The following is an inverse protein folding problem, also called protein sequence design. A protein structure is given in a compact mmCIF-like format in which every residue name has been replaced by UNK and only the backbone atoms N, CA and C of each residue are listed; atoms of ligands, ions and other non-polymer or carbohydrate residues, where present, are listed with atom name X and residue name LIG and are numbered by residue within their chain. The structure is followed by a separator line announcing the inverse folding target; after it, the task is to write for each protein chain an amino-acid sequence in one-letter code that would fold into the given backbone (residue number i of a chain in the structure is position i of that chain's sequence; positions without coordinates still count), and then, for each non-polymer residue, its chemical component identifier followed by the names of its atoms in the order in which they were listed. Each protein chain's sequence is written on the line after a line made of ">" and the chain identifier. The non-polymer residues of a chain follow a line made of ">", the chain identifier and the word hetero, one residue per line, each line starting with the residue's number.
data_IF_043372699723
#
_entry.id   IF_043372699723
#
_cell.length_a   1.000
_cell.length_b   1.000
_cell.length_c   1.000
_cell.angle_alpha   90.00
_cell.angle_beta   90.00
_cell.angle_gamma   90.00
#
_symmetry.space_group_name_H-M   'P 1'
#
loop_
_entity.id
_entity.type
_entity.pdbx_description
1 polymer ?
#
# COMPACT_ATOMS: atom_id res chain seq x y z
N UNK A 1 10.77 -12.93 -13.67
CA UNK A 1 11.71 -12.73 -14.44
C UNK A 1 11.60 -11.36 -15.51
N UNK A 2 10.33 -11.11 -16.16
CA UNK A 2 10.62 -9.80 -17.30
C UNK A 2 10.52 -8.41 -16.22
N UNK A 3 9.62 -8.31 -15.00
CA UNK A 3 9.84 -7.39 -14.41
C UNK A 3 11.28 -7.39 -13.70
N UNK A 4 12.04 -7.84 -13.51
CA UNK A 4 13.45 -8.02 -12.50
C UNK A 4 14.19 -7.67 -13.87
N UNK A 5 14.12 -7.65 -14.80
CA UNK A 5 15.26 -7.39 -16.08
C UNK A 5 14.79 -6.13 -16.37
N UNK A 6 13.27 -5.75 -16.70
CA UNK A 6 12.98 -4.51 -17.12
C UNK A 6 13.48 -3.30 -15.28
N UNK A 7 13.17 -3.74 -14.17
CA UNK A 7 14.06 -2.52 -13.08
C UNK A 7 15.33 -2.56 -13.53
N UNK A 8 16.19 -3.76 -13.47
CA UNK A 8 17.70 -3.32 -13.97
C UNK A 8 18.05 -2.72 -15.05
N UNK A 9 16.89 -2.83 -16.24
CA UNK A 9 17.35 -1.94 -17.39
C UNK A 9 17.32 -0.67 -17.06
N UNK A 10 16.20 -0.31 -15.83
CA UNK A 10 15.72 1.16 -15.56
C UNK A 10 16.94 1.65 -15.16
N UNK A 11 17.28 0.92 -13.78
CA UNK A 11 18.66 1.51 -13.26
C UNK A 11 19.82 1.63 -13.77
N UNK A 12 20.26 0.83 -14.76
CA UNK A 12 21.27 0.86 -15.76
C UNK A 12 21.23 1.82 -16.67
N UNK A 13 20.02 2.26 -16.94
CA UNK A 13 19.61 3.78 -17.62
C UNK A 13 19.66 4.83 -17.07
N UNK A 14 19.46 4.82 -15.89
CA UNK A 14 19.78 6.46 -14.49
C UNK A 14 21.40 6.12 -14.45
N UNK A 15 22.03 6.06 -15.21
CA UNK A 15 23.08 5.98 -14.20
C UNK A 15 23.36 6.18 -13.02
N UNK A 16 22.73 5.37 -12.58
CA UNK A 16 23.19 5.68 -10.87
C UNK A 16 23.92 4.85 -10.26
N UNK A 17 24.94 5.60 -9.59
CA UNK A 17 26.04 5.45 -9.07
C UNK A 17 26.12 3.86 -7.89
N UNK A 18 24.98 2.96 -8.13
CA UNK A 18 24.57 1.74 -7.54
C UNK A 18 25.30 0.83 -8.42
N UNK A 19 26.20 0.19 -7.52
CA UNK A 19 26.96 -0.90 -8.22
C UNK A 19 25.49 -1.97 -8.65
N UNK A 20 25.32 -3.42 -9.60
CA UNK A 20 25.01 -3.98 -10.00
C UNK A 20 24.81 -5.25 -8.56
N UNK A 21 25.41 -5.49 -7.64
CA UNK A 21 25.45 -6.30 -6.76
C UNK A 21 24.21 -5.49 -5.48
N UNK A 22 24.10 -4.22 -5.84
CA UNK A 22 23.42 -3.36 -4.74
C UNK A 22 22.09 -3.60 -5.21
N UNK A 23 21.97 -3.12 -6.36
CA UNK A 23 20.68 -3.01 -7.01
C UNK A 23 20.17 -4.94 -6.40
N UNK A 24 20.84 -5.81 -7.27
CA UNK A 24 20.54 -7.58 -6.96
C UNK A 24 19.75 -7.31 -4.96
N UNK A 25 20.55 -6.73 -4.53
CA UNK A 25 20.51 -7.38 -2.95
C UNK A 25 19.18 -6.60 -2.73
N UNK A 26 19.00 -5.48 -3.24
CA UNK A 26 17.63 -4.53 -2.94
C UNK A 26 16.40 -4.95 -3.86
N UNK A 27 16.34 -5.43 -5.24
CA UNK A 27 15.35 -6.50 -5.45
C UNK A 27 15.03 -7.88 -5.08
N UNK A 28 15.88 -8.46 -4.11
CA UNK A 28 15.67 -9.59 -3.62
C UNK A 28 15.23 -9.63 -2.38
N UNK A 29 15.39 -8.35 -1.95
CA UNK A 29 14.82 -7.77 -0.35
C UNK A 29 13.70 -7.79 -0.49
N UNK A 30 13.13 -6.86 -1.31
CA UNK A 30 11.85 -6.39 -1.70
C UNK A 30 10.79 -7.06 -2.46
N UNK A 31 11.50 -7.78 -3.59
CA UNK A 31 10.54 -8.35 -4.43
C UNK A 31 10.35 -9.92 -3.97
N UNK A 32 11.37 -10.41 -3.41
CA UNK A 32 11.33 -11.72 -2.78
C UNK A 32 10.92 -11.93 -1.60
N UNK A 33 12.13 -11.52 -1.08
CA UNK A 33 11.57 -11.89 0.29
C UNK A 33 10.18 -11.33 0.96
N UNK A 34 10.18 -9.79 0.85
CA UNK A 34 9.02 -8.93 1.30
C UNK A 34 7.50 -9.77 0.87
N UNK A 35 7.51 -10.18 -0.85
CA UNK A 35 6.43 -10.81 -1.32
C UNK A 35 6.06 -12.16 -0.59
N UNK A 36 6.78 -13.00 -0.26
CA UNK A 36 6.69 -14.34 0.80
C UNK A 36 6.10 -13.95 1.95
N UNK A 37 6.61 -13.14 2.79
CA UNK A 37 6.16 -12.23 3.59
C UNK A 37 4.91 -11.69 3.87
N UNK A 38 4.59 -11.34 2.50
CA UNK A 38 2.94 -11.02 2.21
C UNK A 38 1.81 -12.48 2.07
N UNK A 39 2.72 -13.33 1.48
CA UNK A 39 1.70 -14.54 1.44
C UNK A 39 1.91 -15.42 2.83
N UNK A 40 2.61 -15.09 3.53
CA UNK A 40 2.74 -16.08 4.88
C UNK A 40 1.44 -14.88 5.73
N UNK A 41 1.52 -13.69 5.75
CA UNK A 41 0.25 -13.38 6.12
C UNK A 41 -1.03 -13.48 5.92
N UNK A 42 -1.14 -13.42 4.32
CA UNK A 42 -2.51 -13.86 3.95
C UNK A 42 -2.37 -15.65 4.67
N UNK A 43 -1.99 -16.52 4.35
CA UNK A 43 -2.39 -17.58 4.44
C UNK A 43 -2.57 -17.75 6.21
N UNK A 44 -1.80 -17.03 7.49
CA UNK A 44 -2.06 -16.57 8.56
C UNK A 44 -3.37 -16.38 8.96
N UNK A 45 -3.91 -15.10 8.58
CA UNK A 45 -5.11 -14.32 8.11
C UNK A 45 -6.18 -15.76 7.68
N UNK A 46 -6.52 -16.26 6.64
CA UNK A 46 -6.95 -17.46 6.31
C UNK A 46 -7.33 -18.36 7.35
N UNK A 47 -5.81 -19.06 7.73
CA UNK A 47 -6.28 -19.66 9.05
C UNK A 47 -6.53 -18.89 10.12
N UNK A 48 -7.36 -18.22 10.39
CA UNK A 48 -7.75 -17.51 11.52
C UNK A 48 -6.80 -17.25 12.61
N UNK A 49 -5.76 -16.87 12.47
CA UNK A 49 -4.67 -16.70 13.44
C UNK A 49 -4.14 -14.98 13.06
N UNK A 50 -5.03 -13.91 13.09
CA UNK A 50 -4.61 -12.65 13.29
C UNK A 50 -3.36 -11.88 13.50
N UNK A 51 -3.52 -12.92 15.20
CA UNK A 51 -2.10 -11.95 15.94
C UNK A 51 -0.83 -12.37 15.17
N UNK A 52 -0.66 -14.09 14.76
CA UNK A 52 0.63 -14.12 14.20
C UNK A 52 0.77 -13.64 12.56
N UNK A 53 -0.90 -13.76 11.65
CA UNK A 53 -0.20 -12.43 11.13
C UNK A 53 0.02 -11.34 10.87
N UNK A 54 -0.34 -10.74 12.39
CA UNK A 54 0.13 -9.12 12.54
C UNK A 54 1.22 -9.37 12.65
N UNK A 55 1.99 -10.10 13.61
CA UNK A 55 3.49 -10.89 13.86
C UNK A 55 4.40 -10.66 12.62
N UNK A 56 3.88 -11.44 11.79
CA UNK A 56 4.55 -11.94 10.68
C UNK A 56 4.68 -10.49 9.66
N UNK A 57 4.12 -9.57 9.55
CA UNK A 57 3.70 -8.36 8.42
C UNK A 57 4.97 -7.79 9.11
N UNK A 58 5.50 -7.58 10.81
CA UNK A 58 6.12 -7.03 11.38
C UNK A 58 7.69 -7.37 11.42
N UNK A 59 7.59 -8.54 11.40
CA UNK A 59 8.88 -9.03 11.51
C UNK A 59 10.02 -8.65 11.03
N UNK A 60 10.16 -8.52 9.71
CA UNK A 60 10.89 -7.72 8.50
C UNK A 60 11.50 -6.71 9.01
N UNK A 61 10.45 -5.16 9.44
CA UNK A 61 10.49 -4.09 9.45
C UNK A 61 11.33 -3.78 10.89
N UNK A 62 11.04 -4.65 12.17
CA UNK A 62 11.80 -4.59 13.52
C UNK A 62 12.93 -4.87 13.17
N UNK A 63 13.63 -5.98 12.48
CA UNK A 63 14.61 -6.54 12.51
C UNK A 63 15.13 -5.99 11.90
N UNK A 64 15.11 -5.25 10.55
CA UNK A 64 15.85 -4.01 9.70
C UNK A 64 16.29 -2.53 10.34
N UNK A 65 15.37 -2.40 11.70
CA UNK A 65 15.41 -1.13 12.36
C UNK A 65 16.21 -1.46 13.28
N UNK A 66 16.60 -2.73 13.83
CA UNK A 66 17.20 -2.99 14.75
C UNK A 66 18.78 -2.81 14.10
N UNK A 67 19.18 -3.85 13.20
CA UNK A 67 20.51 -3.85 12.13
C UNK A 67 21.07 -2.55 12.14
N UNK A 68 19.82 -1.83 10.82
CA UNK A 68 20.60 -0.53 10.79
C UNK A 68 20.75 1.01 12.21
N UNK A 69 19.97 0.57 13.37
CA UNK A 69 20.20 1.19 14.38
C UNK A 69 21.49 0.80 14.91
N UNK A 70 21.98 -0.63 14.85
CA UNK A 70 23.33 -1.00 15.28
C UNK A 70 24.35 -0.62 14.42
N UNK A 71 24.11 -0.32 13.16
CA UNK A 71 25.08 0.06 12.42
C UNK A 71 25.10 1.51 12.37
N UNK A 72 24.18 2.37 12.94
CA UNK A 72 24.33 3.30 13.30
C UNK A 72 25.04 3.90 14.52
N UNK A 73 24.62 2.93 15.37
CA UNK A 73 26.02 2.96 16.96
C UNK A 73 27.07 2.52 16.48
N UNK A 74 27.60 1.91 15.55
CA UNK A 74 28.75 1.85 15.13
C UNK A 74 29.23 3.17 14.48
N UNK A 75 28.62 3.84 14.10
CA UNK A 75 29.20 4.71 12.99
C UNK A 75 29.44 4.34 11.33
N UNK A 76 29.20 3.24 11.08
CA UNK A 76 29.04 2.31 10.11
C UNK A 76 28.07 2.99 8.69
N UNK A 77 27.68 3.38 8.80
CA UNK A 77 26.31 3.97 8.05
C UNK A 77 27.22 4.57 7.17
N UNK A 78 26.73 3.68 5.80
CA UNK A 78 26.85 4.02 4.18
C UNK A 78 26.16 2.98 3.77
N UNK A 79 26.01 3.15 2.45
CA UNK A 79 24.95 2.79 1.31
C UNK A 79 24.97 1.41 1.27
N UNK A 80 25.96 1.25 1.19
CA UNK A 80 26.31 -0.73 0.88
C UNK A 80 26.04 -1.09 2.15
N UNK A 81 26.36 -0.88 3.20
CA UNK A 81 26.23 -1.54 4.64
C UNK A 81 24.57 -0.99 4.90
N UNK A 82 24.03 0.05 4.83
CA UNK A 82 22.52 -0.62 4.99
C UNK A 82 21.55 -1.10 3.97
N UNK A 83 22.02 -1.28 2.61
CA UNK A 83 21.38 -2.76 1.72
C UNK A 83 21.51 -3.75 2.41
N UNK A 84 23.15 -3.80 2.32
CA UNK A 84 22.90 -5.52 2.97
C UNK A 84 22.89 -5.60 4.58
N UNK A 85 22.44 -4.66 5.26
CA UNK A 85 21.43 -4.35 6.35
C UNK A 85 20.24 -5.40 5.75
N UNK A 86 20.06 -4.46 5.19
CA UNK A 86 18.22 -4.73 4.63
C UNK A 86 17.89 -6.16 4.17
N UNK A 87 18.88 -6.65 3.40
CA UNK A 87 19.04 -7.84 2.68
C UNK A 87 19.07 -8.56 3.44
N UNK A 88 19.76 -8.51 4.79
CA UNK A 88 20.57 -9.81 5.75
C UNK A 88 18.72 -9.79 6.62
N UNK A 89 18.54 -9.11 6.73
CA UNK A 89 17.08 -8.41 8.05
C UNK A 89 16.34 -9.09 7.36
N UNK A 90 15.91 -9.07 5.82
CA UNK A 90 14.74 -10.04 5.01
C UNK A 90 14.60 -11.22 4.52
N UNK A 91 16.40 -11.96 4.89
CA UNK A 91 16.27 -13.12 5.27
C UNK A 91 15.86 -13.79 6.73
N UNK A 92 16.67 -12.99 7.76
CA UNK A 92 16.17 -13.09 9.01
C UNK A 92 14.44 -13.33 9.53
N UNK A 93 14.01 -12.21 8.57
CA UNK A 93 12.21 -12.18 8.88
C UNK A 93 11.49 -13.24 7.50
N UNK A 94 12.52 -13.63 6.99
CA UNK A 94 12.07 -14.53 5.92
C UNK A 94 11.69 -16.21 7.27
N UNK A 95 13.01 -16.55 7.74
CA UNK A 95 13.37 -17.61 8.35
C UNK A 95 12.07 -17.47 9.41
N UNK A 96 11.89 -16.86 10.61
CA UNK A 96 11.04 -16.24 11.27
C UNK A 96 9.90 -16.78 10.59
N UNK A 97 9.20 -15.77 9.62
CA UNK A 97 8.05 -16.28 8.65
C UNK A 97 7.67 -17.49 8.84
N UNK A 98 8.63 -18.25 8.29
CA UNK A 98 8.54 -19.48 8.21
C UNK A 98 8.61 -20.45 9.21
N UNK A 99 8.97 -20.22 10.30
CA UNK A 99 8.48 -20.66 11.38
C UNK A 99 7.72 -20.55 12.02
N UNK A 100 6.86 -19.67 11.95
CA UNK A 100 5.43 -19.32 12.37
C UNK A 100 4.61 -20.08 10.99
N UNK A 101 4.52 -20.37 10.41
CA UNK A 101 3.99 -21.69 9.27
C UNK A 101 4.25 -22.90 9.93
N UNK A 102 5.13 -23.02 9.89
CA UNK A 102 5.73 -24.92 10.76
C UNK A 102 5.21 -24.84 11.85
N UNK A 103 5.10 -24.27 12.69
CA UNK A 103 4.24 -24.27 14.28
C UNK A 103 3.45 -24.05 14.24
N UNK A 104 2.34 -23.30 13.03
CA UNK A 104 0.99 -23.62 13.15
C UNK A 104 0.32 -25.07 12.06
N UNK A 105 0.62 -25.25 11.15
CA UNK A 105 0.49 -26.25 10.70
C UNK A 105 0.83 -28.10 11.08
N UNK A 106 2.41 -27.97 11.98
CA UNK A 106 2.88 -29.19 12.42
C UNK A 106 3.38 -29.52 11.61
N UNK A 107 3.87 -29.08 10.36
CA UNK A 107 4.83 -29.57 9.47
C UNK A 107 4.41 -28.98 8.15
N UNK A 108 5.32 -28.59 7.29
CA UNK A 108 4.96 -28.24 5.53
C UNK A 108 4.82 -29.33 4.81
N UNK A 109 3.35 -30.22 5.31
CA UNK A 109 2.52 -31.15 4.42
C UNK A 109 2.08 -30.28 3.26
N UNK A 110 2.89 -29.59 2.10
CA UNK A 110 2.59 -29.82 0.69
C UNK A 110 1.82 -30.38 -0.07
N UNK A 111 0.62 -30.94 0.71
CA UNK A 111 0.03 -31.71 -0.11
C UNK A 111 -0.62 -31.53 -1.13
N UNK A 112 0.28 -30.56 -2.03
CA UNK A 112 -0.88 -30.33 -3.53
C UNK A 112 -1.31 -30.92 -4.13
N UNK A 113 -2.75 -31.67 -3.68
CA UNK A 113 -3.64 -32.07 -4.77
C UNK A 113 -3.39 -31.46 -6.40
N UNK A 114 -3.24 -32.20 -6.96
CA UNK A 114 -3.26 -32.00 -8.54
C UNK A 114 -4.60 -31.57 -8.99
N UNK A 115 -5.72 -31.27 -8.27
CA UNK A 115 -6.88 -31.14 -8.84
C UNK A 115 -7.11 -29.99 -8.06
N UNK A 116 -6.21 -29.45 -7.21
CA UNK A 116 -5.94 -28.03 -6.60
C UNK A 116 -5.40 -26.72 -7.39
N UNK A 117 -5.02 -27.14 -7.97
CA UNK A 117 -4.09 -26.00 -8.48
C UNK A 117 -4.89 -25.83 -9.91
N UNK A 118 -5.92 -25.31 -9.48
CA UNK A 118 -6.80 -24.37 -10.68
C UNK A 118 -5.74 -23.75 -11.31
N UNK A 119 -5.88 -23.51 -13.00
CA UNK A 119 -5.00 -23.00 -13.88
C UNK A 119 -4.16 -21.75 -13.01
N UNK A 120 -2.97 -21.76 -13.54
CA UNK A 120 -2.17 -20.66 -12.91
C UNK A 120 -2.42 -19.35 -13.12
N UNK A 121 -3.39 -19.06 -14.42
CA UNK A 121 -4.27 -17.82 -14.97
C UNK A 121 -5.48 -17.65 -13.93
N UNK A 122 -5.50 -18.53 -13.00
CA UNK A 122 -7.08 -17.77 -12.31
C UNK A 122 -6.07 -16.96 -11.33
N UNK A 123 -4.88 -16.98 -10.55
CA UNK A 123 -4.04 -16.16 -9.99
C UNK A 123 -3.48 -14.80 -10.57
N UNK A 124 -3.52 -15.06 -11.67
CA UNK A 124 -2.32 -13.92 -12.24
C UNK A 124 -3.74 -12.79 -12.65
N UNK A 125 -4.64 -12.90 -12.73
CA UNK A 125 -5.67 -11.67 -12.78
C UNK A 125 -5.52 -10.68 -11.67
N UNK A 126 -5.72 -11.54 -10.32
CA UNK A 126 -5.47 -11.06 -8.72
C UNK A 126 -4.39 -10.22 -8.62
N UNK A 127 -3.14 -11.38 -8.90
CA UNK A 127 -1.68 -10.52 -9.44
C UNK A 127 -1.52 -9.19 -9.84
N UNK A 128 -1.96 -9.21 -11.08
CA UNK A 128 -1.69 -7.70 -11.96
C UNK A 128 -2.52 -6.79 -11.42
N UNK A 129 -3.90 -7.46 -10.86
CA UNK A 129 -4.66 -6.09 -10.24
C UNK A 129 -3.88 -5.64 -8.44
N UNK A 130 -3.23 -6.37 -7.66
CA UNK A 130 -2.66 -6.09 -6.51
C UNK A 130 -0.96 -5.32 -7.63
N UNK A 131 -0.51 -5.82 -8.22
CA UNK A 131 0.52 -4.86 -8.81
C UNK A 131 0.37 -3.17 -9.06
N UNK A 132 -0.90 -2.92 -9.82
CA UNK A 132 -1.51 -1.96 -10.49
C UNK A 132 -1.62 -1.07 -9.56
N UNK A 133 -2.60 -1.58 -8.45
CA UNK A 133 -2.65 -0.69 -7.10
C UNK A 133 -1.65 -0.27 -6.10
N UNK A 134 -0.54 -0.89 -6.76
CA UNK A 134 0.71 -0.75 -5.60
C UNK A 134 1.66 0.11 -6.55
N UNK A 135 1.68 0.35 -7.89
CA UNK A 135 2.00 0.91 -9.24
C UNK A 135 1.65 2.16 -8.64
N UNK A 136 0.47 2.08 -8.56
CA UNK A 136 -0.44 2.99 -8.42
C UNK A 136 0.11 4.22 -7.09
N UNK A 137 0.44 3.42 -6.27
CA UNK A 137 0.78 4.44 -4.94
C UNK A 137 1.94 5.00 -4.72
N UNK A 138 3.00 4.70 -6.10
CA UNK A 138 4.60 5.08 -6.05
C UNK A 138 4.87 6.01 -7.30
N UNK A 139 3.97 6.08 -8.08
CA UNK A 139 3.98 6.65 -9.17
C UNK A 139 3.97 8.09 -9.04
N UNK A 140 3.38 8.43 -8.15
CA UNK A 140 3.27 10.42 -7.29
C UNK A 140 5.22 10.87 -6.94
N UNK A 141 5.70 9.51 -6.62
CA UNK A 141 6.81 9.38 -6.34
C UNK A 141 8.07 9.41 -7.17
N UNK A 142 7.39 8.66 -8.65
CA UNK A 142 8.48 8.55 -9.45
C UNK A 142 8.19 10.11 -10.57
N UNK A 143 7.23 10.61 -10.57
CA UNK A 143 6.67 11.68 -11.19
C UNK A 143 7.86 13.01 -10.78
N UNK A 144 7.60 12.67 -9.25
CA UNK A 144 8.52 13.78 -8.45
C UNK A 144 10.17 13.56 -8.86
N UNK A 145 10.66 12.95 -9.01
CA UNK A 145 12.14 12.30 -9.04
C UNK A 145 12.35 12.51 -10.78
N UNK A 146 11.35 12.00 -12.16
CA UNK A 146 11.60 12.43 -13.03
C UNK A 146 11.60 13.91 -13.61
N UNK A 147 10.37 14.84 -12.78
CA UNK A 147 10.50 15.79 -13.24
C UNK A 147 10.95 17.07 -12.39
N UNK A 148 11.69 16.83 -11.33
CA UNK A 148 11.98 17.44 -9.93
C UNK A 148 13.60 17.31 -9.81
N UNK A 149 13.22 16.13 -10.19
CA UNK A 149 14.92 15.98 -9.08
C UNK A 149 15.05 15.14 -7.56
N UNK A 150 15.68 14.55 -6.97
CA UNK A 150 16.29 13.62 -5.44
C UNK A 150 16.07 14.62 -4.62
N UNK A 151 15.86 15.94 -4.68
CA UNK A 151 15.98 17.12 -3.62
C UNK A 151 14.27 17.30 -3.14
N UNK A 152 13.82 17.67 -4.38
CA UNK A 152 12.15 17.91 -3.93
C UNK A 152 11.52 16.08 -3.67
N UNK A 153 11.90 15.21 -3.97
CA UNK A 153 11.69 14.05 -3.43
C UNK A 153 11.50 13.95 -2.20
N UNK A 154 13.23 14.19 -1.88
CA UNK A 154 13.27 14.04 -0.42
C UNK A 154 12.64 14.55 0.48
N UNK A 155 12.03 16.05 0.22
CA UNK A 155 11.36 16.86 0.98
C UNK A 155 9.66 16.31 1.31
N UNK A 156 9.18 15.56 0.17
CA UNK A 156 7.70 15.06 -0.14
C UNK A 156 7.81 13.23 0.13
N UNK A 157 8.34 12.65 0.45
CA UNK A 157 8.80 11.67 0.79
C UNK A 157 8.98 11.93 2.44
N UNK A 158 9.33 12.83 3.21
CA UNK A 158 9.53 12.61 4.46
C UNK A 158 7.80 13.56 4.69
N UNK A 159 7.29 14.03 4.40
CA UNK A 159 6.05 14.66 4.47
C UNK A 159 4.53 13.24 4.55
N UNK A 160 5.43 12.82 2.98
CA UNK A 160 4.50 11.86 2.63
C UNK A 160 4.33 9.95 3.92
N UNK A 161 5.94 10.04 4.32
CA UNK A 161 5.91 9.25 5.51
C UNK A 161 5.61 9.60 6.67
N UNK A 162 5.73 10.50 7.30
CA UNK A 162 4.91 11.07 8.73
C UNK A 162 3.23 11.08 8.45
N UNK A 163 3.07 11.39 7.27
CA UNK A 163 1.55 11.67 7.30
C UNK A 163 0.76 10.04 6.99
N UNK A 164 1.61 9.19 6.64
CA UNK A 164 1.23 7.99 6.20
C UNK A 164 1.04 6.92 7.30
N UNK A 165 1.68 7.12 8.44
CA UNK A 165 1.63 6.43 9.12
C UNK A 165 0.24 6.59 9.96
N UNK A 166 -0.13 7.59 9.75
CA UNK A 166 -1.75 7.62 10.31
C UNK A 166 -2.97 7.09 9.16
N UNK A 167 -2.18 6.19 8.27
CA UNK A 167 -3.13 5.39 7.31
C UNK A 167 -3.32 4.01 8.24
N UNK A 168 -2.54 3.50 8.86
CA UNK A 168 -2.03 2.49 9.55
C UNK A 168 -3.20 1.74 10.26
N UNK A 169 -4.40 2.35 11.11
CA UNK A 169 -5.49 1.88 11.74
C UNK A 169 -6.60 1.61 10.60
N UNK A 170 -6.66 2.66 9.20
CA UNK A 170 -7.41 2.39 8.67
C UNK A 170 -7.38 0.99 7.71
N UNK A 171 -6.18 0.75 7.32
CA UNK A 171 -5.23 -0.41 6.92
C UNK A 171 -5.68 -1.37 7.72
N UNK A 172 -5.57 -1.42 9.26
CA UNK A 172 -5.81 -2.87 9.56
C UNK A 172 -7.52 -3.14 9.90
N UNK A 173 -8.37 -1.98 10.02
CA UNK A 173 -9.86 -1.81 9.86
C UNK A 173 -10.22 -2.71 8.50
N UNK A 174 -9.10 -2.23 7.62
CA UNK A 174 -9.85 -2.57 6.36
C UNK A 174 -9.58 -4.38 6.17
N UNK A 175 -8.69 -4.77 7.28
CA UNK A 175 -7.51 -6.07 6.85
C UNK A 175 -9.04 -6.97 8.02
N UNK A 176 -9.40 -6.36 8.76
CA UNK A 176 -10.64 -6.89 9.55
C UNK A 176 -11.80 -6.84 9.00
N UNK A 177 -12.34 -5.97 8.29
CA UNK A 177 -13.55 -5.77 7.78
C UNK A 177 -13.93 -6.46 6.53
N UNK A 178 -12.57 -7.34 6.03
CA UNK A 178 -12.50 -7.80 4.82
C UNK A 178 -13.60 -9.70 4.79
N UNK A 179 -12.72 -10.23 5.69
CA UNK A 179 -14.12 -11.59 6.19
C UNK A 179 -15.22 -11.34 6.81
N UNK A 180 -15.37 -10.62 7.23
CA UNK A 180 -16.57 -9.86 8.08
C UNK A 180 -17.49 -9.33 6.66
N UNK A 181 -17.05 -9.18 5.92
CA UNK A 181 -18.14 -8.42 4.81
C UNK A 181 -18.18 -9.69 3.45
N UNK A 182 -17.41 -10.55 3.58
CA UNK A 182 -17.71 -12.11 3.03
C UNK A 182 -18.54 -13.19 3.42
N UNK A 183 -18.03 -12.81 4.76
CA UNK A 183 -19.85 -13.84 5.89
C UNK A 183 -21.01 -12.98 6.12
N UNK A 184 -21.53 -12.28 5.26
CA UNK A 184 -22.38 -11.42 5.65
C UNK A 184 -23.58 -11.94 4.01
N UNK A 185 -24.61 -12.81 3.84
CA UNK A 185 -25.00 -13.04 2.84
C UNK A 185 -25.96 -12.40 2.43
N UNK A 186 -26.76 -11.51 3.42
CA UNK A 186 -28.17 -10.31 2.99
C UNK A 186 -27.37 -9.18 2.11
N UNK A 187 -28.07 -8.71 1.30
CA UNK A 187 -27.21 -7.59 0.84
C UNK A 187 -27.57 -6.36 1.24
N UNK A 188 -28.93 -6.55 2.28
CA UNK A 188 -28.86 -5.36 3.01
C UNK A 188 -28.43 -5.38 4.36
N UNK A 189 -28.22 -6.44 4.88
CA UNK A 189 -27.06 -6.72 6.03
C UNK A 189 -25.74 -6.00 5.97
N UNK A 190 -24.91 -6.45 4.92
CA UNK A 190 -23.74 -6.62 3.93
C UNK A 190 -23.76 -4.71 3.69
N UNK A 191 -24.58 -3.95 3.32
CA UNK A 191 -24.63 -2.46 3.10
C UNK A 191 -24.86 -1.50 4.36
N UNK A 192 -25.87 -2.09 5.24
CA UNK A 192 -25.34 -1.93 6.98
C UNK A 192 -23.96 -1.72 7.33
N UNK A 193 -23.69 -3.15 7.10
CA UNK A 193 -22.24 -3.32 7.45
C UNK A 193 -21.45 -2.14 7.22
N UNK A 194 -21.41 -1.83 5.19
CA UNK A 194 -20.04 -1.28 5.13
C UNK A 194 -20.86 0.00 5.22
N UNK A 195 -21.81 1.02 5.61
CA UNK A 195 -22.30 2.13 6.16
C UNK A 195 -21.60 2.22 7.41
N UNK A 196 -21.42 1.31 8.67
CA UNK A 196 -20.83 1.51 9.51
C UNK A 196 -19.63 1.63 9.87
N UNK A 197 -19.09 0.88 8.92
CA UNK A 197 -17.72 1.06 8.58
C UNK A 197 -16.94 2.21 8.27
N UNK A 198 -18.05 2.53 6.85
CA UNK A 198 -17.57 4.10 6.32
C UNK A 198 -17.87 5.26 7.36
N UNK A 199 -18.51 5.27 8.43
CA UNK A 199 -18.85 6.36 9.62
C UNK A 199 -17.34 6.43 9.92
N UNK A 200 -17.23 5.30 10.56
CA UNK A 200 -15.76 4.88 11.65
C UNK A 200 -14.37 5.83 10.28
N UNK A 201 -14.51 4.96 9.61
CA UNK A 201 -13.37 5.71 8.45
C UNK A 201 -13.48 6.96 8.20
N UNK A 202 -14.56 7.58 7.75
CA UNK A 202 -14.43 8.85 7.71
C UNK A 202 -13.97 9.93 8.62
N UNK A 203 -15.24 9.84 10.21
CA UNK A 203 -14.60 10.24 11.27
C UNK A 203 -12.92 10.23 11.84
N UNK A 204 -12.23 8.85 11.58
CA UNK A 204 -10.95 8.70 12.04
C UNK A 204 -10.51 9.19 10.85
N UNK A 205 -10.22 9.22 9.59
CA UNK A 205 -10.42 9.86 8.77
C UNK A 205 -9.81 11.37 8.65
N UNK A 206 -11.03 12.09 9.07
CA UNK A 206 -11.20 13.61 9.10
C UNK A 206 -10.26 14.08 10.64
N UNK A 207 -10.20 13.16 11.69
CA UNK A 207 -9.72 13.57 12.80
C UNK A 207 -8.11 13.26 12.80
N UNK A 208 -7.40 12.11 11.98
CA UNK A 208 -6.47 11.71 11.95
C UNK A 208 -5.47 12.92 10.73
N UNK A 209 -6.87 13.65 10.21
CA UNK A 209 -6.16 14.40 9.05
C UNK A 209 -5.72 15.89 9.62
N UNK A 210 -6.83 16.26 10.29
CA UNK A 210 -6.93 17.44 11.37
C UNK A 210 -5.15 17.56 12.49
N UNK A 211 -4.98 16.17 12.67
CA UNK A 211 -3.70 15.97 13.87
C UNK A 211 -2.97 15.98 13.30
N UNK A 212 -2.69 15.46 12.04
CA UNK A 212 -1.43 14.80 10.82
C UNK A 212 -1.02 16.68 10.81
N UNK A 213 -1.87 17.53 10.64
CA UNK A 213 -1.22 18.68 10.44
C UNK A 213 -0.46 19.43 11.73
N UNK A 214 -0.94 19.70 12.72
CA UNK A 214 -0.50 19.74 13.52
C UNK A 214 0.72 19.10 14.19
N UNK A 215 0.11 17.57 14.27
CA UNK A 215 1.79 16.71 14.83
C UNK A 215 2.70 16.81 13.74
N UNK A 216 2.83 16.88 12.13
CA UNK A 216 3.77 16.44 11.33
C UNK A 216 4.37 17.66 11.54
N UNK A 217 3.76 19.12 11.16
CA UNK A 217 4.30 20.47 11.16
C UNK A 217 5.15 20.58 12.35
N UNK A 218 5.04 19.92 13.88
CA UNK A 218 5.26 20.45 14.86
C UNK A 218 6.73 19.17 14.78
N UNK A 219 7.04 17.57 14.78
CA UNK A 219 7.60 16.93 14.58
C UNK A 219 8.84 17.19 12.86
N UNK A 220 8.45 18.01 11.74
CA UNK A 220 9.20 18.51 10.71
C UNK A 220 9.94 19.85 11.69
N UNK A 221 9.42 20.70 12.51
CA UNK A 221 9.89 22.09 12.55
C UNK A 221 11.13 21.70 13.56
N UNK A 222 10.89 20.87 14.36
CA UNK A 222 12.06 20.57 15.73
C UNK A 222 12.57 19.24 15.47
N UNK A 223 12.43 18.67 14.79
CA UNK A 223 13.17 17.32 14.62
C UNK A 223 14.02 17.48 12.99
N UNK A 224 13.12 17.87 12.22
CA UNK A 224 13.68 17.83 10.56
C UNK A 224 14.10 19.25 10.02
N UNK A 225 14.51 20.22 10.91
CA UNK A 225 15.09 21.49 10.04
C UNK A 225 15.25 21.81 9.03
N UNK A 226 16.41 20.87 8.58
CA UNK A 226 16.37 20.49 7.24
C UNK A 226 16.04 20.48 5.94
N UNK A 227 14.59 19.92 6.36
CA UNK A 227 13.20 19.56 5.83
C UNK A 227 12.23 20.60 5.81
N UNK A 228 12.81 21.58 6.25
CA UNK A 228 11.36 22.85 6.47
C UNK A 228 10.38 22.95 5.68
N UNK A 229 11.23 22.84 4.39
CA UNK A 229 10.40 22.99 2.81
C UNK A 229 9.21 21.71 2.93
N UNK A 230 9.63 20.56 3.89
CA UNK A 230 8.36 19.73 3.78
C UNK A 230 7.00 19.64 4.19
N UNK A 231 6.87 20.91 5.13
CA UNK A 231 6.07 21.54 5.51
C UNK A 231 4.55 21.67 4.83
N UNK A 232 5.43 22.83 3.66
CA UNK A 232 4.28 23.20 2.70
C UNK A 232 3.50 21.31 1.91
N UNK A 233 4.32 20.30 1.80
CA UNK A 233 3.08 19.36 1.43
C UNK A 233 2.57 18.89 2.20
N UNK A 234 2.09 19.06 3.75
CA UNK A 234 1.59 18.37 4.83
C UNK A 234 0.17 18.22 4.96
N UNK A 235 0.14 19.69 4.32
CA UNK A 235 -1.37 20.13 3.88
C UNK A 235 -2.07 19.22 3.10
N UNK A 236 -1.22 19.05 1.89
CA UNK A 236 -2.00 18.24 1.06
C UNK A 236 -2.08 16.52 1.39
N UNK A 237 -1.32 16.14 1.86
CA UNK A 237 -1.33 14.85 2.25
C UNK A 237 -1.98 15.00 3.27
N UNK A 238 -2.47 15.77 4.37
CA UNK A 238 -3.54 16.04 4.75
C UNK A 238 -4.88 15.35 4.38
N UNK A 239 -5.04 16.21 3.43
CA UNK A 239 -6.27 16.08 2.88
C UNK A 239 -5.86 14.41 1.57
N UNK A 240 -5.63 14.24 1.61
CA UNK A 240 -5.01 12.71 0.59
C UNK A 240 -5.89 11.81 1.77
N UNK A 241 -5.47 11.94 2.71
CA UNK A 241 -5.42 10.91 4.29
C UNK A 241 -7.03 10.82 4.25
N UNK A 242 -8.12 11.99 3.64
CA UNK A 242 -9.19 11.92 3.82
C UNK A 242 -9.79 10.99 2.55
N UNK A 243 -9.38 11.49 1.16
CA UNK A 243 -9.26 10.26 0.51
C UNK A 243 -9.14 8.65 0.35
N UNK A 244 -8.18 8.63 0.87
CA UNK A 244 -7.45 7.58 0.98
C UNK A 244 -8.13 6.41 1.89
N UNK A 245 -8.66 6.79 3.08
CA UNK A 245 -10.00 5.97 3.72
C UNK A 245 -11.03 5.70 3.11
N UNK A 246 -11.28 6.39 2.09
CA UNK A 246 -12.77 6.47 1.62
C UNK A 246 -12.42 5.05 0.41
N UNK A 247 -11.16 5.23 -0.73
CA UNK A 247 -10.88 4.77 -1.57
C UNK A 247 -10.41 3.25 -0.49
N UNK A 248 -10.01 3.22 0.22
CA UNK A 248 -9.56 1.72 0.97
C UNK A 248 -10.97 0.96 1.05
N UNK A 249 -12.02 1.51 1.88
CA UNK A 249 -13.02 0.89 2.12
C UNK A 249 -14.01 0.74 0.51
N UNK A 250 -13.87 1.50 -0.32
CA UNK A 250 -14.43 1.25 -1.46
C UNK A 250 -14.24 0.00 -2.17
N UNK A 251 -12.77 0.24 -2.03
CA UNK A 251 -11.91 -1.00 -2.86
C UNK A 251 -12.22 -2.53 -2.07
N UNK A 252 -12.29 -2.60 -0.78
CA UNK A 252 -12.13 -3.69 -0.19
C UNK A 252 -14.06 -4.30 -0.20
N UNK A 253 -14.70 -3.18 -0.37
CA UNK A 253 -16.53 -3.30 -0.46
C UNK A 253 -16.66 -3.96 -2.03
N UNK A 254 -15.98 -3.28 -2.85
CA UNK A 254 -15.62 -4.44 -4.78
C UNK A 254 -15.11 -5.58 -4.73
N UNK A 255 -14.15 -6.19 -3.74
CA UNK A 255 -13.36 -7.09 -3.67
C UNK A 255 -15.10 -8.09 -3.01
N UNK A 256 -15.34 -8.10 -2.02
CA UNK A 256 -16.61 -8.27 -1.00
C UNK A 256 -17.51 -8.83 -2.27
N UNK A 257 -17.79 -8.22 -2.97
CA UNK A 257 -19.21 -8.17 -4.24
C UNK A 257 -18.20 -9.25 -5.52
N UNK A 258 -17.28 -9.76 -5.28
CA UNK A 258 -16.95 -9.92 -6.86
C UNK A 258 -16.55 -9.53 -8.11
N UNK A 259 -16.32 -7.60 -7.47
CA UNK A 259 -16.17 -6.49 -8.70
C UNK A 259 -14.89 -6.24 -9.04
N UNK A 260 -13.76 -7.21 -8.72
CA UNK A 260 -12.36 -7.29 -8.56
C UNK A 260 -11.69 -6.10 -10.10
N UNK A 261 -12.19 -7.23 -11.13
CA UNK A 261 -11.94 -6.15 -12.47
C UNK A 261 -12.33 -4.84 -12.62
N UNK A 262 -13.72 -4.25 -12.01
CA UNK A 262 -14.12 -2.96 -12.51
C UNK A 262 -13.23 -2.37 -11.22
N UNK A 263 -12.97 -2.68 -9.77
CA UNK A 263 -11.98 -1.86 -9.05
C UNK A 263 -10.77 -1.82 -9.91
N UNK A 264 -9.67 -2.75 -10.75
CA UNK A 264 -8.41 -2.73 -11.02
C UNK A 264 -8.97 -1.37 -12.23
N UNK A 265 -10.10 -1.49 -13.33
CA UNK A 265 -10.13 -0.51 -14.20
C UNK A 265 -10.37 1.09 -13.51
N UNK A 266 -10.99 1.42 -12.70
CA UNK A 266 -10.59 2.69 -11.92
C UNK A 266 -9.50 2.81 -11.03
N UNK A 267 -8.65 1.85 -10.55
CA UNK A 267 -6.91 2.50 -10.56
C UNK A 267 -6.28 2.47 -11.30
N UNK A 268 -6.54 1.56 -12.48
CA UNK A 268 -5.87 2.24 -13.43
C UNK A 268 -6.39 3.73 -14.44
N UNK A 269 -7.76 4.10 -14.44
CA UNK A 269 -8.20 5.44 -14.83
C UNK A 269 -7.39 6.23 -13.40
N UNK A 270 -7.40 6.43 -12.00
CA UNK A 270 -6.67 6.96 -11.18
C UNK A 270 -5.18 7.17 -11.48
N UNK A 271 -4.63 6.27 -11.86
CA UNK A 271 -3.21 6.10 -12.29
C UNK A 271 -3.03 7.09 -13.56
N UNK A 272 -3.84 6.85 -14.63
CA UNK A 272 -3.37 8.32 -15.90
C UNK A 272 -3.82 9.07 -15.48
N UNK A 273 -4.90 9.38 -14.32
CA UNK A 273 -5.24 10.76 -14.22
C UNK A 273 -4.05 11.45 -13.40
N UNK A 274 -3.65 10.66 -12.38
CA UNK A 274 -2.67 11.30 -11.65
C UNK A 274 -1.25 11.53 -12.62
N UNK A 275 -1.35 10.78 -13.53
CA UNK A 275 0.16 10.91 -14.32
C UNK A 275 -0.25 12.48 -15.51
N UNK A 276 -1.56 12.15 -16.23
CA UNK A 276 -1.63 13.20 -16.47
C UNK A 276 -1.73 14.87 -15.70
N UNK A 277 -2.89 14.83 -14.94
CA UNK A 277 -2.43 16.21 -13.97
C UNK A 277 -1.31 16.61 -13.30
N UNK A 278 -0.59 15.42 -13.00
CA UNK A 278 0.84 15.82 -12.31
C UNK A 278 1.88 16.51 -13.18
N UNK A 279 2.00 15.90 -14.68
CA UNK A 279 2.66 16.52 -15.37
C UNK A 279 2.29 17.57 -15.71
N UNK A 280 0.81 17.87 -16.11
CA UNK A 280 -0.09 19.30 -16.34
C UNK A 280 0.82 20.30 -15.03
N UNK A 281 0.47 20.12 -13.98
CA UNK A 281 0.61 20.81 -12.96
C UNK A 281 2.07 21.18 -12.43
N UNK A 282 2.90 20.10 -12.92
CA UNK A 282 4.54 20.36 -12.33
C UNK A 282 4.98 21.62 -12.77
N UNK A 283 4.93 21.82 -13.53
CA UNK A 283 5.63 23.27 -14.88
C UNK A 283 4.83 25.00 -13.73
N UNK A 284 3.24 24.76 -13.52
CA UNK A 284 3.61 25.70 -12.53
C UNK A 284 3.34 25.53 -11.03
N UNK A 285 3.14 24.25 -10.32
CA UNK A 285 3.60 24.28 -8.89
C UNK A 285 5.07 23.38 -8.47
N UNK A 286 5.44 22.71 -9.18
CA UNK A 286 6.77 22.21 -9.06
C UNK A 286 6.44 20.95 -8.10
N UNK A 287 6.96 20.22 -7.02
CA UNK A 287 5.81 19.57 -6.24
C UNK A 287 5.06 19.23 -5.56
N UNK A 288 4.97 20.55 -5.33
CA UNK A 288 3.31 21.08 -4.39
C UNK A 288 2.57 20.42 -6.17
N UNK A 289 2.49 20.59 -7.42
CA UNK A 289 1.56 20.35 -8.07
C UNK A 289 1.40 18.96 -8.42
N UNK A 290 2.15 18.13 -8.26
CA UNK A 290 1.97 16.51 -8.21
C UNK A 290 1.46 16.31 -6.70
N UNK A 291 1.76 16.80 -6.11
CA UNK A 291 1.15 16.51 -4.48
C UNK A 291 -0.60 16.64 -4.70
N UNK A 292 -0.50 17.74 -5.27
CA UNK A 292 -2.34 18.23 -5.76
C UNK A 292 -2.53 17.35 -6.90
N UNK A 293 -2.34 16.53 -7.60
CA UNK A 293 -2.30 16.01 -8.61
C UNK A 293 -2.88 14.34 -7.74
N UNK A 294 -2.09 13.64 -6.57
CA UNK A 294 -2.26 12.69 -5.91
C UNK A 294 -3.88 12.69 -5.18
N UNK A 295 -3.83 14.31 -4.91
CA UNK A 295 -4.89 14.28 -3.83
C UNK A 295 -6.49 14.13 -4.92
N UNK A 296 -6.45 15.16 -6.20
CA UNK A 296 -7.23 15.19 -7.19
C UNK A 296 -7.48 13.70 -7.45
N UNK A 297 -6.21 12.75 -7.78
CA UNK A 297 -6.59 11.35 -8.58
C UNK A 297 -7.05 10.19 -7.29
N UNK A 298 -6.79 10.65 -6.39
CA UNK A 298 -7.58 9.59 -5.12
C UNK A 298 -8.78 10.08 -4.36
N UNK A 299 -9.39 11.47 -4.52
CA UNK A 299 -10.80 11.60 -5.01
C UNK A 299 -11.57 10.85 -6.04
N UNK A 300 -10.61 11.30 -6.83
CA UNK A 300 -11.70 10.65 -8.37
C UNK A 300 -12.18 9.30 -7.96
N UNK A 301 -10.55 8.43 -7.71
CA UNK A 301 -11.04 6.78 -7.94
C UNK A 301 -11.92 6.89 -6.67
N UNK A 302 -12.39 7.50 -5.86
CA UNK A 302 -12.43 7.08 -4.08
C UNK A 302 -14.52 7.53 -4.89
N UNK A 303 -14.57 8.82 -5.40
CA UNK A 303 -16.08 8.90 -5.91
C UNK A 303 -16.20 7.90 -6.69
N UNK A 304 -15.68 7.25 -7.85
CA UNK A 304 -15.44 6.12 -8.91
C UNK A 304 -16.44 5.27 -8.29
N UNK A 305 -15.51 4.52 -6.98
CA UNK A 305 -15.80 3.24 -6.58
C UNK A 305 -16.70 3.30 -6.05
N UNK A 306 -17.22 4.81 -5.37
CA UNK A 306 -18.70 4.50 -4.38
C UNK A 306 -19.72 4.84 -5.18
N UNK A 307 -19.93 5.61 -6.26
CA UNK A 307 -20.54 5.86 -7.03
C UNK A 307 -21.04 4.23 -8.04
N UNK A 308 -20.25 3.56 -7.98
CA UNK A 308 -20.14 1.94 -9.00
C UNK A 308 -20.82 1.78 -7.76
N UNK A 309 -20.48 1.23 -6.48
CA UNK A 309 -20.93 0.39 -5.55
C UNK A 309 -22.68 0.93 -4.99
N UNK A 310 -22.84 2.38 -5.01
CA UNK A 310 -24.69 2.58 -5.03
C UNK A 310 -25.34 2.19 -6.30
N UNK A 311 -24.64 1.97 -7.37
CA UNK A 311 -25.60 2.04 -8.58
C UNK A 311 -25.60 0.31 -8.47
N UNK A 312 -24.87 -0.41 -7.87
CA UNK A 312 -25.09 -1.86 -7.62
C UNK A 312 -26.36 -1.77 -6.86
N UNK A 313 -26.21 -1.51 -5.30
CA UNK A 313 -27.26 -1.73 -4.64
C UNK A 313 -28.64 -1.31 -4.76
N UNK A 314 -28.79 -0.45 -5.31
CA UNK A 314 -29.78 0.16 -5.94
C UNK A 314 -30.81 -1.01 -6.62
N UNK A 315 -29.86 -1.48 -7.88
CA UNK A 315 -30.48 -2.52 -8.81
C UNK A 315 -30.82 -4.14 -7.92
N UNK A 316 -30.11 -4.37 -6.76
CA UNK A 316 -30.19 -5.33 -6.38
C UNK A 316 -31.74 -5.00 -5.16
N UNK A 317 -31.83 -3.86 -4.85
CA UNK A 317 -33.10 -3.66 -4.38
C UNK A 317 -34.36 -3.66 -4.79
N UNK A 318 -34.23 -3.33 -6.37
CA UNK A 318 -35.33 -3.27 -7.48
C UNK A 318 -35.62 -4.71 -7.51
N UNK A 319 -34.89 -5.66 -7.55
CA UNK A 319 -35.28 -6.85 -8.04
C UNK A 319 -35.73 -7.82 -7.14
N UNK A 320 -35.16 -7.60 -5.68
CA UNK A 320 -35.69 -8.58 -4.71
C UNK A 320 -37.44 -7.79 -3.96
N UNK A 321 -37.78 -6.48 -4.87
CA UNK A 321 -39.44 -6.27 -4.71
C UNK A 321 -40.11 -6.61 -5.45
N UNK A 322 -39.88 -7.34 -6.98
CA UNK A 322 -40.63 -8.11 -7.91
C UNK A 322 -41.17 -9.29 -7.75
N UNK A 323 -40.23 -9.74 -6.51
CA UNK A 323 -40.86 -11.25 -6.44
C UNK A 323 -41.32 -11.29 -4.73
N UNK A 324 -41.97 -10.55 -4.59
CA UNK A 324 -43.42 -10.31 -3.50
C UNK A 324 -44.31 -10.10 -3.71
#
# INVERSE_FOLDING_TARGET
>A
IPLFALVLGYFALLGSDLKIIEILLLLLSELVFLAIMQNVNVILMASKKPALAAASVNVIPIIRLVLVSLLWAMELINLFNVISVNFIGSILGFLCGFGMLYQCFGGLAFQVSKREVGSPFLGGSYAVGNWIGKSYQELDKLLIYALIGAGALGNYMIAFRLVSVFTLPVTALMSAALPAFHEVQSTNAWWRSVKRVALVVILYSLLASLVSIVAVTFVIDHFFEQYRSAGSYVFLMAIWLLFYGARQLGGVAMVTIGRERTRMSIEVIGALLLLALGGMLVGAYGGLGVALALVLSEFSVAVFLWLYLFGVARKKVHTSGESA
#
